data_IF_158118907955
#
_entry.id   IF_158118907955
#
_cell.length_a   1.000
_cell.length_b   1.000
_cell.length_c   1.000
_cell.angle_alpha   90.00
_cell.angle_beta   90.00
_cell.angle_gamma   90.00
#
_symmetry.space_group_name_H-M   'P 1'
#
loop_
_entity.id
_entity.type
_entity.pdbx_description
1 polymer ?
#
# COMPACT_ATOMS: atom_id res chain seq x y z
N UNK A 1 10.27 18.96 6.73
CA UNK A 1 10.33 18.58 8.52
C UNK A 1 10.66 17.27 8.51
N UNK A 2 11.10 17.50 9.85
CA UNK A 2 11.82 15.98 10.21
C UNK A 2 11.08 15.65 11.40
N UNK A 3 10.53 13.39 10.85
CA UNK A 3 9.24 12.84 12.09
C UNK A 3 10.22 12.83 13.28
N UNK A 4 9.31 13.24 14.29
CA UNK A 4 10.08 12.24 15.43
C UNK A 4 9.32 11.12 15.42
N UNK A 5 7.76 10.91 15.22
CA UNK A 5 7.11 9.83 15.25
C UNK A 5 6.24 9.66 13.91
N UNK A 6 6.33 8.18 13.93
CA UNK A 6 5.33 7.82 13.04
C UNK A 6 3.97 6.60 13.61
N UNK A 7 2.87 6.75 13.59
CA UNK A 7 2.28 5.92 13.99
C UNK A 7 1.25 4.71 12.91
N UNK A 8 1.09 4.05 12.43
CA UNK A 8 0.24 3.30 11.83
C UNK A 8 -0.44 2.78 12.19
N UNK A 9 -2.18 2.43 12.01
CA UNK A 9 -3.02 1.67 13.13
C UNK A 9 -3.61 0.71 12.14
N UNK A 10 -4.49 -0.13 12.89
CA UNK A 10 -4.65 -1.34 11.89
C UNK A 10 -5.59 -1.31 11.07
N UNK A 11 -6.28 -0.31 10.61
CA UNK A 11 -7.44 0.22 9.70
C UNK A 11 -6.40 0.77 8.39
N UNK A 12 -4.84 0.75 8.83
CA UNK A 12 -4.20 1.41 7.70
C UNK A 12 -4.35 2.75 7.97
N UNK A 13 -4.54 3.81 8.48
CA UNK A 13 -4.31 5.23 9.16
C UNK A 13 -3.20 5.68 9.68
N UNK A 14 -2.40 6.44 9.09
CA UNK A 14 -1.41 6.92 9.79
C UNK A 14 -1.35 8.05 10.30
N UNK A 15 -0.80 8.23 10.93
CA UNK A 15 -0.32 9.94 12.24
C UNK A 15 1.37 9.98 11.96
N UNK A 16 1.53 11.25 12.01
CA UNK A 16 3.20 11.83 12.18
C UNK A 16 3.34 12.87 12.34
N UNK A 17 3.94 13.10 13.76
CA UNK A 17 4.15 13.79 14.84
C UNK A 17 5.54 14.63 14.19
N UNK A 18 5.55 16.13 14.22
CA UNK A 18 7.10 16.55 13.63
C UNK A 18 7.42 16.91 14.76
N UNK A 19 9.04 17.06 14.41
CA UNK A 19 10.07 17.72 15.41
C UNK A 19 8.96 19.70 15.91
N UNK A 20 8.89 20.10 15.16
CA UNK A 20 7.79 21.44 15.18
C UNK A 20 7.11 21.37 16.17
N UNK A 21 6.21 20.52 16.48
CA UNK A 21 4.94 19.87 17.13
C UNK A 21 3.85 19.89 15.81
N UNK A 22 4.12 20.02 14.80
CA UNK A 22 3.26 20.13 14.19
C UNK A 22 2.50 18.48 13.89
N UNK A 23 1.59 18.01 13.20
CA UNK A 23 1.16 17.00 13.05
C UNK A 23 0.16 16.58 11.37
N UNK A 24 0.58 15.14 11.25
CA UNK A 24 0.12 14.47 9.98
C UNK A 24 -1.12 13.73 9.98
N UNK A 25 -2.32 13.89 9.56
CA UNK A 25 -3.00 12.54 9.58
C UNK A 25 -3.57 12.20 8.33
N UNK A 26 -3.02 10.76 7.64
CA UNK A 26 -3.25 10.21 6.52
C UNK A 26 -4.64 9.22 6.70
N UNK A 27 -5.59 9.41 6.52
CA UNK A 27 -6.95 8.23 6.36
C UNK A 27 -6.72 7.14 5.68
N UNK A 28 -7.40 5.86 6.25
CA UNK A 28 -7.12 4.35 6.16
C UNK A 28 -6.66 4.17 4.37
N UNK A 29 -7.29 4.69 3.76
CA UNK A 29 -7.18 4.42 2.56
C UNK A 29 -6.40 5.17 1.29
N UNK A 30 -5.62 6.40 2.32
CA UNK A 30 -4.62 7.03 1.43
C UNK A 30 -5.25 7.97 1.23
N UNK A 31 -6.51 8.40 0.75
CA UNK A 31 -7.03 9.43 -0.73
C UNK A 31 -7.06 10.61 0.32
N UNK A 32 -7.51 10.92 1.48
CA UNK A 32 -7.05 12.14 2.01
C UNK A 32 -5.87 12.31 3.12
N UNK A 33 -5.15 13.29 3.58
CA UNK A 33 -4.38 13.70 4.63
C UNK A 33 -5.41 14.88 5.33
N UNK A 34 -4.90 15.19 6.39
CA UNK A 34 -5.37 16.19 7.54
C UNK A 34 -3.82 16.86 7.62
N UNK A 35 -3.42 18.08 7.62
CA UNK A 35 -2.16 18.78 8.32
C UNK A 35 -2.66 19.67 8.97
N UNK A 36 -2.17 19.54 10.74
CA UNK A 36 -2.19 20.44 12.02
C UNK A 36 -0.92 21.41 12.24
N UNK A 37 -1.34 22.51 12.07
CA UNK A 37 0.33 23.08 12.05
C UNK A 37 0.53 23.18 13.64
N UNK A 38 1.53 23.15 14.53
CA UNK A 38 1.82 23.68 16.08
C UNK A 38 1.34 25.00 16.05
N UNK A 39 0.43 25.03 17.37
CA UNK A 39 0.54 26.57 17.92
C UNK A 39 1.71 27.02 18.25
N UNK A 40 1.59 28.23 18.59
CA UNK A 40 2.80 29.00 18.94
C UNK A 40 3.09 28.83 20.36
N UNK A 41 4.19 29.04 20.82
CA UNK A 41 4.71 28.87 22.03
C UNK A 41 3.71 30.50 23.29
N UNK A 42 3.39 31.17 22.26
CA UNK A 42 2.53 32.83 22.80
C UNK A 42 1.06 32.81 22.73
N UNK A 43 0.93 31.36 22.13
CA UNK A 43 -0.98 31.11 21.74
C UNK A 43 -1.42 31.15 22.81
N UNK A 44 -2.87 31.67 22.43
CA UNK A 44 -3.79 31.40 23.73
C UNK A 44 -4.27 29.89 23.82
N UNK A 45 -4.39 29.50 25.66
CA UNK A 45 -4.65 27.91 25.66
C UNK A 45 -6.09 27.48 24.78
N UNK A 46 -7.08 29.14 24.09
CA UNK A 46 -8.22 28.77 23.67
C UNK A 46 -8.31 28.76 22.04
N UNK A 47 -6.98 28.91 21.62
CA UNK A 47 -6.65 28.89 20.03
C UNK A 47 -6.73 27.64 19.47
N UNK A 48 -7.35 27.39 18.51
CA UNK A 48 -7.48 26.44 17.92
C UNK A 48 -6.30 25.82 16.59
N UNK A 49 -5.61 24.57 16.54
CA UNK A 49 -3.97 25.27 15.67
C UNK A 49 -5.01 24.91 14.22
N UNK A 50 -4.11 25.68 13.04
CA UNK A 50 -4.47 25.21 11.62
C UNK A 50 -4.47 24.31 11.16
N UNK A 51 -5.49 24.07 10.89
CA UNK A 51 -6.05 22.37 9.97
C UNK A 51 -6.09 22.36 8.83
N UNK A 52 -5.59 21.63 8.06
CA UNK A 52 -5.36 21.69 6.33
C UNK A 52 -6.03 20.45 5.73
N UNK A 53 -7.31 19.86 5.77
CA UNK A 53 -7.83 19.03 4.75
C UNK A 53 -7.98 18.82 3.46
N UNK A 54 -6.77 18.08 2.79
CA UNK A 54 -7.28 17.84 1.47
C UNK A 54 -6.78 16.52 1.00
N UNK A 55 -7.64 16.29 -0.16
CA UNK A 55 -7.49 14.82 -0.91
C UNK A 55 -5.96 14.75 -1.32
N UNK A 56 -5.15 13.86 -0.92
CA UNK A 56 -3.52 13.45 -1.45
C UNK A 56 -3.59 13.70 -2.94
N UNK A 57 -4.32 13.09 -3.37
CA UNK A 57 -3.59 13.00 -5.10
C UNK A 57 -3.52 14.81 -5.22
N UNK A 58 -4.39 15.44 -5.07
CA UNK A 58 -4.12 17.31 -5.28
C UNK A 58 -3.01 17.65 -4.23
N UNK A 59 -2.80 16.84 -3.08
CA UNK A 59 -1.00 17.66 -2.62
C UNK A 59 -0.13 18.65 -3.37
N UNK A 60 -0.16 20.03 -2.69
CA UNK A 60 0.17 20.92 -2.85
C UNK A 60 1.54 21.11 -2.72
N UNK A 61 2.67 21.61 -3.07
CA UNK A 61 4.35 21.27 -2.84
C UNK A 61 4.60 21.39 -1.56
N UNK A 62 3.85 22.26 -0.82
CA UNK A 62 4.27 22.14 1.00
C UNK A 62 4.35 21.37 1.52
N UNK A 63 3.62 20.15 1.52
CA UNK A 63 3.24 18.92 2.31
C UNK A 63 3.39 17.67 0.97
N UNK A 64 4.25 18.15 0.48
CA UNK A 64 3.89 16.61 -0.84
C UNK A 64 5.47 16.02 -0.24
N UNK A 65 6.38 16.36 0.63
CA UNK A 65 7.59 15.32 1.06
C UNK A 65 7.27 14.71 2.27
N UNK A 66 6.08 15.40 2.88
CA UNK A 66 5.82 14.81 4.27
C UNK A 66 4.86 13.36 4.36
N UNK A 67 3.77 13.80 3.08
CA UNK A 67 2.84 13.15 2.19
C UNK A 67 3.52 11.92 1.95
N UNK A 68 4.44 12.40 1.27
CA UNK A 68 5.14 10.90 0.31
C UNK A 68 5.87 9.95 1.52
N UNK A 69 6.68 10.54 2.53
CA UNK A 69 7.22 9.84 3.86
C UNK A 69 6.35 9.21 4.22
N UNK A 70 5.24 9.58 4.77
CA UNK A 70 3.96 9.27 5.38
C UNK A 70 2.85 8.05 4.88
N UNK A 71 3.63 7.97 3.17
CA UNK A 71 2.74 7.01 2.10
C UNK A 71 3.95 5.58 1.75
N UNK A 72 5.07 6.20 2.47
CA UNK A 72 5.83 5.43 1.77
C UNK A 72 6.14 4.46 3.64
N UNK A 73 5.94 4.85 4.56
CA UNK A 73 6.05 4.16 5.88
C UNK A 73 4.55 3.37 5.78
N UNK A 74 3.52 3.81 5.14
CA UNK A 74 2.46 2.65 5.26
C UNK A 74 2.31 2.57 4.33
N UNK A 75 3.38 1.86 2.95
CA UNK A 75 3.17 1.49 2.13
C UNK A 75 3.73 0.07 1.96
N UNK A 76 4.95 0.21 3.26
CA UNK A 76 5.94 -0.61 3.87
C UNK A 76 5.08 -1.98 4.77
N UNK A 77 3.84 -1.45 5.30
CA UNK A 77 3.22 -2.38 5.71
C UNK A 77 1.70 -2.48 6.01
N UNK A 78 1.09 -1.97 5.16
CA UNK A 78 -0.31 -2.27 4.56
C UNK A 78 -0.30 -3.12 3.43
N UNK A 79 -1.35 -3.54 3.31
CA UNK A 79 -1.33 -4.73 2.39
C UNK A 79 -1.88 -4.28 1.15
N UNK A 80 -2.37 -3.19 0.86
CA UNK A 80 -3.00 -2.49 -0.32
C UNK A 80 -2.04 -0.91 -0.73
N UNK A 81 -1.11 -0.66 -1.56
CA UNK A 81 -0.53 0.27 -1.05
C UNK A 81 -1.26 1.54 -1.85
N UNK A 82 -1.24 3.05 -1.41
CA UNK A 82 -1.62 3.83 -2.10
C UNK A 82 -0.51 4.54 -3.00
N UNK A 83 -0.48 4.47 -4.14
CA UNK A 83 0.21 4.79 -5.34
C UNK A 83 -0.20 5.47 -6.69
N UNK A 84 0.11 6.99 -6.00
CA UNK A 84 -0.40 8.40 -6.85
C UNK A 84 0.29 9.30 -7.85
N UNK A 85 -0.02 8.99 -8.81
CA UNK A 85 1.41 9.45 -10.33
C UNK A 85 1.63 10.70 -9.90
N UNK A 86 1.15 11.59 -8.99
CA UNK A 86 1.15 12.86 -9.18
C UNK A 86 1.98 13.06 -7.45
N UNK A 87 2.11 12.03 -6.74
CA UNK A 87 3.11 11.82 -5.77
C UNK A 87 3.93 11.52 -5.44
N UNK A 88 4.54 10.23 -6.37
CA UNK A 88 5.76 9.15 -6.80
C UNK A 88 6.49 10.26 -7.55
N UNK A 89 7.94 9.77 -7.49
CA UNK A 89 8.68 11.05 -7.96
C UNK A 89 8.88 10.31 -9.24
N UNK A 90 9.50 10.58 -10.36
CA UNK A 90 9.66 10.45 -11.31
C UNK A 90 10.75 9.37 -12.00
N UNK A 91 11.32 9.19 -11.39
CA UNK A 91 12.59 8.34 -10.90
C UNK A 91 12.17 6.61 -10.28
N UNK A 92 11.11 6.87 -9.22
CA UNK A 92 10.55 5.45 -8.75
C UNK A 92 9.51 4.87 -9.91
N UNK A 93 9.24 5.46 -11.17
CA UNK A 93 7.80 5.17 -12.01
C UNK A 93 8.68 4.34 -13.21
N UNK A 94 8.34 3.35 -13.78
CA UNK A 94 8.31 2.64 -14.87
C UNK A 94 7.50 2.01 -16.07
N UNK A 95 7.21 2.97 -16.78
CA UNK A 95 6.24 2.59 -17.99
C UNK A 95 6.75 1.16 -18.70
N UNK A 96 4.99 0.63 -18.33
CA UNK A 96 5.17 -0.63 -19.08
C UNK A 96 4.35 -0.43 -20.46
N UNK A 97 4.65 -1.24 -21.50
CA UNK A 97 3.09 -1.33 -22.29
C UNK A 97 2.01 -2.50 -21.68
N UNK A 98 2.37 -3.38 -21.31
CA UNK A 98 1.25 -4.39 -20.64
C UNK A 98 1.26 -4.20 -19.49
N UNK A 99 0.06 -4.65 -18.82
CA UNK A 99 -0.34 -4.54 -17.01
C UNK A 99 0.55 -6.08 -16.51
N UNK A 100 0.84 -5.34 -15.22
CA UNK A 100 1.45 -6.71 -14.55
C UNK A 100 0.84 -7.37 -13.96
N UNK A 101 -0.34 -8.11 -13.63
CA UNK A 101 -1.58 -8.20 -12.30
C UNK A 101 -0.79 -9.32 -11.70
N UNK A 102 0.31 -10.26 -11.86
CA UNK A 102 0.55 -11.18 -11.74
C UNK A 102 2.01 -11.57 -12.03
N UNK A 103 2.67 -12.72 -11.15
CA UNK A 103 4.29 -12.43 -11.14
C UNK A 103 4.44 -14.30 -11.35
N UNK A 104 5.04 -14.72 -11.91
CA UNK A 104 5.79 -16.30 -11.72
C UNK A 104 6.99 -16.87 -10.99
N UNK A 105 6.61 -17.22 -10.35
CA UNK A 105 8.05 -17.86 -9.17
C UNK A 105 8.47 -19.22 -9.36
N UNK A 106 10.48 -19.19 -9.69
CA UNK A 106 10.46 -20.70 -9.88
C UNK A 106 10.12 -21.70 -9.08
N UNK A 107 9.77 -23.21 -10.30
CA UNK A 107 9.83 -24.46 -9.18
C UNK A 107 10.71 -24.77 -8.36
N UNK A 108 10.33 -25.55 -7.45
CA UNK A 108 10.95 -26.27 -6.35
C UNK A 108 12.90 -27.03 -6.84
N UNK A 109 12.24 -27.51 -8.47
CA UNK A 109 13.43 -28.33 -9.00
C UNK A 109 14.59 -27.36 -9.50
N UNK A 110 13.54 -25.90 -10.08
CA UNK A 110 14.71 -24.97 -10.78
C UNK A 110 14.79 -24.01 -10.48
N UNK A 111 14.34 -23.77 -8.83
CA UNK A 111 15.26 -22.52 -7.71
C UNK A 111 16.32 -22.57 -7.27
N UNK A 112 16.91 -23.89 -7.09
CA UNK A 112 18.64 -23.85 -7.18
C UNK A 112 19.32 -23.03 -8.09
N UNK A 113 19.30 -22.78 -9.23
CA UNK A 113 19.72 -21.47 -10.12
C UNK A 113 19.83 -20.49 -10.22
N UNK A 114 18.28 -20.48 -9.70
CA UNK A 114 17.88 -18.88 -10.08
C UNK A 114 17.81 -17.99 -8.58
N UNK A 115 18.63 -18.36 -7.59
CA UNK A 115 18.65 -17.91 -6.30
C UNK A 115 19.88 -17.07 -6.64
N UNK A 116 19.97 -15.97 -5.49
CA UNK A 116 21.26 -14.94 -5.06
C UNK A 116 21.22 -15.21 -3.13
N UNK A 117 22.07 -15.68 -2.78
CA UNK A 117 22.56 -15.53 -1.27
C UNK A 117 23.45 -13.88 -1.58
N UNK A 118 23.56 -13.04 -0.76
CA UNK A 118 24.01 -11.92 -0.43
C UNK A 118 24.36 -11.70 0.97
N UNK A 119 25.39 -11.72 1.53
CA UNK A 119 25.09 -11.23 3.12
C UNK A 119 24.32 -12.11 3.99
N UNK A 120 24.19 -13.35 3.60
CA UNK A 120 23.45 -13.95 4.40
C UNK A 120 21.45 -13.90 4.38
N UNK A 121 21.29 -13.32 3.65
CA UNK A 121 20.10 -12.86 2.62
C UNK A 121 19.27 -13.82 1.80
N UNK A 122 18.55 -14.98 1.82
CA UNK A 122 18.05 -15.52 0.79
C UNK A 122 17.13 -14.99 -0.26
N UNK A 123 17.34 -14.49 -1.45
CA UNK A 123 16.93 -14.11 -2.49
C UNK A 123 16.27 -14.74 -3.38
N UNK A 124 14.50 -14.93 -3.23
CA UNK A 124 13.87 -15.53 -4.76
C UNK A 124 12.94 -14.31 -5.13
N UNK A 125 13.87 -14.27 -6.76
CA UNK A 125 13.30 -13.51 -7.85
C UNK A 125 12.12 -14.28 -8.33
N UNK A 126 10.92 -13.57 -9.06
CA UNK A 126 10.57 -13.82 -10.21
C UNK A 126 10.86 -13.66 -11.02
N UNK A 127 10.48 -15.22 -12.16
CA UNK A 127 11.16 -15.61 -13.23
C UNK A 127 10.58 -14.16 -14.39
N UNK A 128 9.87 -13.53 -14.21
CA UNK A 128 9.70 -12.25 -15.14
C UNK A 128 10.44 -10.78 -14.15
N UNK A 129 10.82 -11.13 -13.15
CA UNK A 129 11.99 -9.83 -12.95
C UNK A 129 11.06 -8.81 -12.53
N UNK A 130 9.67 -8.98 -11.66
CA UNK A 130 8.88 -7.97 -11.80
C UNK A 130 8.38 -8.08 -10.32
N UNK A 131 8.66 -9.26 -9.58
CA UNK A 131 8.94 -9.46 -7.89
C UNK A 131 10.35 -10.10 -7.58
N UNK A 132 10.60 -9.93 -6.41
CA UNK A 132 11.45 -10.85 -5.46
C UNK A 132 11.14 -10.36 -3.78
N UNK A 133 11.26 -12.30 -3.31
CA UNK A 133 11.36 -12.02 -1.82
C UNK A 133 12.34 -12.12 -1.56
N UNK A 134 13.37 -11.63 0.19
CA UNK A 134 14.06 -11.15 0.58
C UNK A 134 14.19 -12.07 2.21
N UNK A 135 14.59 -13.11 2.61
CA UNK A 135 14.71 -13.59 3.72
C UNK A 135 15.58 -13.79 4.39
N UNK A 136 16.05 -12.94 5.49
CA UNK A 136 17.38 -12.89 6.08
C UNK A 136 17.36 -14.15 7.19
N UNK A 137 18.73 -14.48 7.10
CA UNK A 137 19.17 -15.98 7.99
C UNK A 137 19.02 -16.32 9.32
N UNK A 138 18.80 -14.88 9.63
CA UNK A 138 18.20 -14.94 11.35
C UNK A 138 17.20 -13.93 12.06
N UNK A 139 16.75 -13.49 10.45
CA UNK A 139 15.64 -12.67 11.67
C UNK A 139 13.82 -13.14 11.32
N UNK A 140 13.03 -12.98 11.69
CA UNK A 140 11.85 -13.21 12.03
C UNK A 140 10.51 -12.79 11.01
N UNK A 141 11.60 -12.41 9.74
CA UNK A 141 10.37 -11.32 8.92
C UNK A 141 11.22 -11.49 7.71
N UNK A 142 10.46 -11.49 6.35
CA UNK A 142 10.92 -11.31 5.15
C UNK A 142 10.56 -9.76 4.80
N UNK A 143 11.17 -9.91 4.04
CA UNK A 143 10.67 -8.22 2.77
C UNK A 143 10.37 -8.73 1.79
N UNK A 144 9.44 -8.44 0.88
CA UNK A 144 9.05 -8.63 -0.64
C UNK A 144 9.09 -7.05 -1.49
N UNK A 145 9.58 -7.25 -2.64
CA UNK A 145 9.84 -5.92 -3.54
C UNK A 145 8.50 -6.81 -5.00
N UNK A 146 7.72 -5.68 -5.25
CA UNK A 146 6.81 -6.09 -6.14
C UNK A 146 6.74 -4.68 -7.26
N UNK A 147 6.75 -4.59 -9.19
CA UNK A 147 5.81 -3.78 -9.13
C UNK A 147 4.26 -3.72 -9.13
N UNK A 148 3.85 -2.76 -8.56
CA UNK A 148 2.80 -2.38 -8.61
C UNK A 148 1.87 -1.14 -9.48
N UNK A 149 0.88 -1.44 -10.17
CA UNK A 149 0.53 -0.59 -11.00
C UNK A 149 0.08 1.19 -10.14
N UNK A 150 0.16 1.77 -10.32
CA UNK A 150 -0.28 3.46 -10.45
C UNK A 150 -0.81 3.85 -10.18
N UNK A 151 -2.12 3.86 -8.94
CA UNK A 151 -3.21 4.41 -9.88
C UNK A 151 -3.38 5.97 -10.38
N UNK A 152 -3.83 5.84 -11.89
CA UNK A 152 -4.07 7.20 -12.76
C UNK A 152 -5.54 7.60 -12.49
N UNK A 153 -5.79 8.90 -12.60
CA UNK A 153 -7.00 9.27 -12.95
C UNK A 153 -7.19 8.41 -14.56
N UNK A 154 -8.72 8.31 -14.26
CA UNK A 154 -9.19 7.75 -15.50
C UNK A 154 -9.41 9.06 -17.04
N UNK A 155 -8.22 8.46 -17.99
CA UNK A 155 -8.26 9.90 -19.13
C UNK A 155 -9.21 9.57 -19.90
N UNK A 156 -9.97 10.62 -19.93
CA UNK A 156 -11.37 11.08 -21.02
C UNK A 156 -11.71 10.79 -21.69
N UNK A 157 -10.27 9.44 -22.72
CA UNK A 157 -10.65 8.79 -23.41
C UNK A 157 -10.82 7.46 -23.15
N UNK A 158 -11.23 7.10 -21.79
CA UNK A 158 -11.30 5.15 -21.72
C UNK A 158 -12.32 5.05 -21.64
N UNK A 159 -13.49 6.11 -21.80
CA UNK A 159 -14.85 5.57 -21.85
C UNK A 159 -15.41 4.50 -22.93
N UNK A 160 -14.63 4.35 -24.13
CA UNK A 160 -14.69 3.96 -25.44
C UNK A 160 -14.80 2.07 -24.82
N UNK A 161 -13.53 1.71 -24.37
CA UNK A 161 -13.29 0.28 -24.05
C UNK A 161 -14.16 -0.66 -23.29
N UNK A 162 -15.08 0.43 -22.18
CA UNK A 162 -15.74 -0.43 -21.03
C UNK A 162 -16.74 -0.81 -21.64
N UNK A 163 -17.26 0.16 -22.76
CA UNK A 163 -18.66 -0.02 -23.57
C UNK A 163 -18.58 -1.26 -23.87
N UNK A 164 -17.32 -2.17 -24.01
CA UNK A 164 -17.07 -3.42 -24.66
C UNK A 164 -17.26 -4.41 -24.35
N UNK A 165 -16.72 -4.62 -22.80
CA UNK A 165 -17.11 -5.55 -21.51
C UNK A 165 -18.53 -5.50 -21.15
N UNK A 166 -19.15 -4.87 -21.12
CA UNK A 166 -20.26 -4.84 -20.52
C UNK A 166 -22.05 -5.20 -21.41
N UNK A 167 -21.23 -4.76 -22.94
CA UNK A 167 -22.31 -5.57 -23.94
C UNK A 167 -22.33 -7.15 -24.01
N UNK A 168 -20.85 -7.54 -23.93
CA UNK A 168 -20.79 -9.10 -23.60
C UNK A 168 -21.34 -9.47 -23.05
N UNK A 169 -21.26 -9.04 -21.63
CA UNK A 169 -22.31 -9.51 -20.27
C UNK A 169 -23.07 -9.12 -20.10
N UNK A 170 -23.72 -7.71 -20.81
CA UNK A 170 -25.34 -7.88 -21.19
C UNK A 170 -26.50 -9.26 -22.06
N UNK A 171 -25.67 -9.29 -22.77
CA UNK A 171 -25.40 -10.11 -23.78
C UNK A 171 -25.91 -12.01 -23.12
N UNK A 172 -25.34 -12.30 -22.49
CA UNK A 172 -25.29 -13.68 -21.29
C UNK A 172 -27.14 -13.38 -20.13
N UNK A 173 -26.61 -12.30 -19.51
CA UNK A 173 -28.04 -12.17 -18.84
C UNK A 173 -29.02 -12.14 -19.29
N UNK A 174 -30.05 -11.87 -20.56
CA UNK A 174 -30.88 -12.24 -21.24
C UNK A 174 -32.08 -13.44 -21.05
N UNK A 175 -30.83 -14.44 -20.47
CA UNK A 175 -31.49 -15.59 -20.94
C UNK A 175 -32.21 -16.62 -19.63
N UNK A 176 -32.16 -15.54 -18.55
CA UNK A 176 -32.16 -16.31 -16.92
C UNK A 176 -33.03 -14.98 -16.34
N UNK A 177 -34.43 -14.97 -16.07
CA UNK A 177 -34.98 -14.62 -15.10
C UNK A 177 -36.36 -14.14 -15.32
N UNK A 178 -37.23 -14.67 -15.85
CA UNK A 178 -38.60 -14.57 -15.15
C UNK A 178 -38.79 -14.45 -13.88
N UNK A 179 -39.83 -14.21 -13.22
CA UNK A 179 -40.21 -14.07 -12.08
C UNK A 179 -39.76 -13.13 -10.76
N UNK A 180 -41.08 -12.10 -10.46
CA UNK A 180 -41.13 -11.82 -9.19
C UNK A 180 -41.05 -10.41 -8.28
N UNK A 181 -41.69 -9.72 -8.57
CA UNK A 181 -42.55 -8.68 -7.93
C UNK A 181 -42.21 -8.49 -6.37
N UNK A 182 -41.65 -7.30 -5.82
CA UNK A 182 -42.67 -6.63 -4.90
C UNK A 182 -41.89 -5.06 -4.56
N UNK A 183 -42.46 -3.89 -3.97
CA UNK A 183 -43.94 -3.64 -3.89
C UNK A 183 -43.42 -2.38 -3.49
N UNK A 184 -43.86 -1.61 -3.98
CA UNK A 184 -44.02 0.00 -3.29
C UNK A 184 -45.13 0.11 -2.02
N UNK A 185 -45.04 1.07 -1.82
CA UNK A 185 -45.65 2.31 -1.07
C UNK A 185 -44.91 3.29 -0.19
N UNK A 186 -45.67 4.45 -0.41
CA UNK A 186 -45.57 5.89 -0.57
C UNK A 186 -45.26 6.70 0.91
N UNK A 187 -44.57 7.58 0.36
CA UNK A 187 -44.49 8.57 1.75
C UNK A 187 -43.68 9.93 1.63
N UNK A 188 -45.03 10.86 1.32
CA UNK A 188 -44.96 12.20 1.20
C UNK A 188 -43.74 13.54 1.40
N UNK A 189 -43.73 14.00 -0.15
CA UNK A 189 -42.96 15.55 -0.41
C UNK A 189 -43.65 16.39 0.69
N UNK A 190 -43.09 17.38 1.12
CA UNK A 190 -42.95 18.35 1.52
C UNK A 190 -42.28 19.48 0.71
N UNK A 191 -43.02 20.48 0.01
CA UNK A 191 -42.83 21.05 -0.78
C UNK A 191 -41.97 22.54 -0.32
N UNK A 192 -40.90 23.24 -1.22
CA UNK A 192 -41.04 24.67 -1.19
C UNK A 192 -39.30 25.00 -1.97
N UNK A 193 -39.23 25.58 -3.33
CA UNK A 193 -39.47 26.51 -3.87
C UNK A 193 -38.01 27.02 -3.77
N UNK A 194 -36.98 27.04 -4.53
CA UNK A 194 -36.63 27.93 -6.27
C UNK A 194 -35.91 27.52 -6.43
N UNK A 195 -34.75 27.44 -7.74
CA UNK A 195 -35.51 28.33 -8.95
C UNK A 195 -34.71 27.61 -10.62
N UNK A 196 -35.80 27.46 -11.33
CA UNK A 196 -35.59 27.00 -12.47
C UNK A 196 -33.90 27.34 -13.28
N UNK A 197 -33.26 26.55 -14.08
CA UNK A 197 -32.89 27.40 -15.39
C UNK A 197 -33.27 26.13 -16.85
N UNK A 198 -34.23 26.50 -17.07
CA UNK A 198 -35.02 25.67 -18.22
C UNK A 198 -33.42 26.38 -19.65
N UNK A 199 -32.72 25.35 -19.60
CA UNK A 199 -32.19 25.39 -21.11
C UNK A 199 -32.70 24.81 -22.33
N UNK A 200 -33.69 24.97 -23.27
CA UNK A 200 -34.55 24.65 -24.08
C UNK A 200 -33.35 24.60 -25.62
N UNK A 201 -33.98 23.77 -26.45
CA UNK A 201 -32.69 23.14 -27.38
C UNK A 201 -33.23 23.86 -28.84
N UNK A 202 -32.66 24.53 -29.33
CA UNK A 202 -32.21 24.85 -30.62
C UNK A 202 -31.21 24.16 -31.58
N UNK A 203 -31.38 23.33 -32.61
CA UNK A 203 -30.63 22.74 -33.35
C UNK A 203 -30.66 23.81 -34.69
N UNK A 204 -29.72 24.07 -35.36
CA UNK A 204 -29.83 24.74 -36.96
C UNK A 204 -28.21 24.64 -37.55
N UNK A 205 -27.58 23.67 -38.48
CA UNK A 205 -27.38 23.67 -39.38
C UNK A 205 -26.21 24.51 -39.98
N UNK A 206 -24.86 24.09 -40.20
CA UNK A 206 -24.07 24.33 -41.32
C UNK A 206 -24.26 24.39 -42.68
N UNK A 207 -24.07 25.05 -43.33
CA UNK A 207 -22.99 25.24 -43.25
C UNK A 207 -22.25 26.99 -44.13
N UNK A 208 -20.51 27.15 -44.09
CA UNK A 208 -19.45 27.97 -45.02
C UNK A 208 -18.55 28.36 -45.08
N UNK A 209 -17.48 27.58 -45.41
CA UNK A 209 -16.45 28.14 -45.80
C UNK A 209 -15.54 29.41 -45.31
N UNK A 210 -14.29 29.39 -45.32
CA UNK A 210 -12.93 29.88 -45.14
C UNK A 210 -11.89 29.79 -45.46
N UNK A 211 -11.35 29.54 -46.51
CA UNK A 211 -10.04 29.53 -47.29
C UNK A 211 -8.68 29.15 -46.51
N UNK A 212 -8.52 28.01 -46.57
CA UNK A 212 -6.48 27.56 -46.70
C UNK A 212 -6.08 28.13 -47.64
N UNK A 213 -4.90 29.03 -47.19
CA UNK A 213 -3.58 29.40 -47.65
C UNK A 213 -2.64 28.16 -47.67
N UNK A 214 -2.14 28.34 -48.71
CA UNK A 214 -1.15 26.71 -49.14
C UNK A 214 0.22 27.82 -49.64
N UNK A 215 1.31 27.34 -48.97
CA UNK A 215 2.69 27.40 -49.57
C UNK A 215 3.55 27.05 -48.97
N UNK A 216 4.43 26.08 -48.97
CA UNK A 216 5.08 24.93 -50.16
C UNK A 216 6.16 23.92 -49.40
N UNK A 217 5.72 22.71 -50.12
CA UNK A 217 7.03 21.95 -50.28
C UNK A 217 8.04 21.38 -49.91
N UNK A 218 8.41 20.74 -49.26
CA UNK A 218 8.17 18.67 -49.15
C UNK A 218 8.91 18.23 -48.83
N UNK A 219 8.54 17.01 -48.25
CA UNK A 219 9.34 15.87 -47.38
C UNK A 219 8.90 15.43 -46.66
N UNK A 220 8.03 14.08 -47.33
CA UNK A 220 8.11 12.56 -47.36
C UNK A 220 6.75 12.57 -45.50
N UNK A 221 6.09 12.23 -46.18
CA UNK A 221 4.70 11.76 -45.07
C UNK A 221 4.88 10.82 -44.50
N UNK A 222 5.20 10.67 -43.38
CA UNK A 222 5.03 9.61 -42.42
C UNK A 222 3.33 9.66 -41.15
N UNK A 223 2.95 9.16 -41.94
CA UNK A 223 1.53 8.93 -41.85
C UNK A 223 1.52 8.61 -39.74
N UNK A 224 0.54 9.82 -39.14
CA UNK A 224 0.57 9.53 -37.62
C UNK A 224 -0.25 7.82 -37.35
N UNK A 225 0.62 7.23 -36.74
CA UNK A 225 -0.30 5.90 -36.39
C UNK A 225 -0.87 6.23 -35.73
N UNK A 226 -2.50 5.43 -36.13
CA UNK A 226 -3.33 5.82 -34.85
C UNK A 226 -3.67 4.79 -33.78
N UNK A 227 -2.88 4.99 -33.17
CA UNK A 227 -2.54 3.72 -31.49
C UNK A 227 -2.19 4.96 -30.99
N UNK A 228 -3.02 5.63 -29.72
CA UNK A 228 -2.27 5.90 -28.79
C UNK A 228 -2.40 4.43 -27.82
N UNK A 229 -0.97 4.46 -27.71
CA UNK A 229 -0.19 3.48 -26.52
C UNK A 229 -0.54 3.39 -25.86
N UNK A 230 -1.50 2.72 -24.73
CA UNK A 230 -2.13 2.96 -23.46
C UNK A 230 0.03 2.61 -22.84
N UNK A 231 -0.07 3.44 -22.32
CA UNK A 231 1.37 2.89 -21.22
C UNK A 231 0.70 2.52 -19.51
N UNK A 232 1.27 1.95 -19.34
CA UNK A 232 0.48 1.64 -18.06
C UNK A 232 2.10 1.86 -16.42
N UNK A 233 1.72 2.45 -16.03
CA UNK A 233 2.83 3.33 -15.32
C UNK A 233 2.38 2.34 -13.84
N UNK A 234 3.74 2.07 -13.51
CA UNK A 234 4.07 1.10 -12.26
C UNK A 234 5.13 1.68 -11.46
N UNK A 235 5.61 1.29 -10.11
CA UNK A 235 6.05 1.85 -9.49
C UNK A 235 6.88 0.56 -8.20
N UNK A 236 7.68 0.19 -8.28
CA UNK A 236 8.47 -0.53 -7.12
C UNK A 236 8.01 -0.32 -5.54
N UNK A 237 6.96 -1.22 -4.69
CA UNK A 237 6.98 -1.52 -3.63
C UNK A 237 7.81 -2.26 -2.85
N UNK A 238 8.11 -1.86 -1.63
CA UNK A 238 8.83 -2.99 -0.66
C UNK A 238 7.93 -2.92 0.53
N UNK A 239 7.38 -3.98 0.94
CA UNK A 239 6.42 -4.38 2.26
C UNK A 239 7.02 -5.49 2.87
N UNK A 240 7.38 -4.91 4.59
CA UNK A 240 7.78 -5.87 5.02
C UNK A 240 6.54 -6.52 5.95
N UNK A 241 6.87 -8.27 5.92
CA UNK A 241 5.84 -8.66 6.61
C UNK A 241 6.75 -10.16 7.53
N UNK A 242 5.81 -10.23 8.97
CA UNK A 242 6.23 -11.19 9.82
C UNK A 242 6.05 -12.88 9.42
N UNK A 243 6.68 -13.41 10.09
CA UNK A 243 7.02 -15.10 9.22
C UNK A 243 5.68 -15.36 9.84
N UNK A 244 5.17 -15.00 10.99
CA UNK A 244 3.94 -15.59 11.58
C UNK A 244 2.14 -15.05 10.66
N UNK A 245 2.59 -14.33 9.77
CA UNK A 245 1.45 -13.57 9.27
C UNK A 245 2.07 -13.35 7.93
N UNK A 246 1.96 -14.26 6.99
CA UNK A 246 2.29 -14.15 5.72
C UNK A 246 1.13 -14.10 5.09
N UNK A 247 0.71 -13.21 3.97
CA UNK A 247 -0.16 -13.02 3.01
C UNK A 247 -0.33 -14.03 2.12
N UNK A 248 -1.61 -14.42 1.59
CA UNK A 248 -1.75 -15.88 0.59
C UNK A 248 -0.67 -15.95 -0.83
N UNK A 249 -0.55 -14.47 -0.93
CA UNK A 249 0.10 -14.17 -2.48
C UNK A 249 1.49 -14.59 -2.32
N UNK A 250 2.60 -14.70 -0.86
CA UNK A 250 3.82 -14.36 -0.51
C UNK A 250 3.91 -15.99 -0.26
N UNK A 251 3.27 -17.11 0.00
CA UNK A 251 3.65 -18.05 1.14
C UNK A 251 4.04 -19.09 0.53
N UNK A 252 3.78 -18.87 -1.47
CA UNK A 252 4.60 -20.17 -2.34
C UNK A 252 6.23 -19.48 -2.38
N UNK A 253 6.08 -18.39 -2.80
CA UNK A 253 7.98 -17.98 -2.86
C UNK A 253 8.61 -18.00 -1.31
N UNK A 254 7.69 -17.60 -0.61
CA UNK A 254 8.38 -18.07 1.62
C UNK A 254 8.82 -19.37 1.53
N UNK A 255 7.77 -20.05 1.47
CA UNK A 255 7.57 -21.80 0.98
C UNK A 255 9.69 -21.86 0.56
N UNK A 256 9.39 -21.92 -0.59
CA UNK A 256 10.61 -21.98 -1.17
C UNK A 256 12.32 -20.90 -0.74
N UNK A 257 11.99 -20.07 -0.24
CA UNK A 257 12.86 -19.38 0.69
C UNK A 257 13.38 -20.14 1.62
N UNK A 258 12.58 -20.78 2.84
CA UNK A 258 12.66 -21.41 4.03
C UNK A 258 13.43 -22.78 3.32
N UNK A 259 13.26 -23.41 2.33
CA UNK A 259 13.47 -24.18 2.04
C UNK A 259 14.87 -24.31 2.13
N UNK A 260 15.41 -23.11 1.42
CA UNK A 260 16.57 -23.02 1.13
C UNK A 260 17.46 -22.59 2.15
N UNK A 261 16.72 -21.96 3.19
CA UNK A 261 17.33 -21.86 4.50
C UNK A 261 17.84 -23.13 5.18
N UNK A 262 16.65 -23.95 5.10
CA UNK A 262 16.91 -25.32 5.69
C UNK A 262 17.85 -26.22 5.09
N UNK A 263 18.03 -26.10 3.27
CA UNK A 263 19.02 -27.07 2.99
C UNK A 263 20.26 -26.24 3.20
N UNK A 264 20.67 -24.90 3.02
CA UNK A 264 22.04 -24.97 3.56
C UNK A 264 22.53 -25.12 5.07
N UNK A 265 21.87 -25.05 6.39
CA UNK A 265 22.14 -24.99 7.52
C UNK A 265 22.32 -26.90 7.60
N UNK A 266 21.75 -27.85 7.06
CA UNK A 266 22.21 -28.85 6.81
C UNK A 266 23.32 -29.28 5.96
N UNK A 267 23.19 -28.30 4.84
CA UNK A 267 25.34 -28.68 4.51
C UNK A 267 26.06 -27.81 4.94
N UNK A 268 25.64 -26.81 5.62
CA UNK A 268 26.73 -26.36 6.09
C UNK A 268 27.51 -26.82 8.02
N UNK A 269 27.23 -28.41 8.30
CA UNK A 269 27.51 -29.45 9.05
C UNK A 269 27.61 -28.63 10.93
N UNK A 270 27.04 -27.45 10.77
CA UNK A 270 27.33 -26.50 12.14
C UNK A 270 25.60 -27.52 13.22
N UNK A 271 26.56 -28.90 13.81
CA UNK A 271 26.14 -29.41 15.02
C UNK A 271 25.93 -28.32 16.15
N UNK A 272 25.31 -27.61 16.30
CA UNK A 272 24.34 -26.95 17.39
C UNK A 272 23.31 -27.62 17.83
N UNK A 273 22.93 -28.52 18.72
CA UNK A 273 21.97 -28.43 19.53
C UNK A 273 21.19 -27.10 20.47
N UNK A 274 20.47 -26.47 18.80
CA UNK A 274 19.38 -25.87 19.80
C UNK A 274 18.41 -26.79 19.86
N UNK A 275 17.82 -26.75 20.90
CA UNK A 275 16.79 -27.57 21.90
C UNK A 275 15.71 -27.04 21.12
N UNK A 276 15.08 -27.76 20.33
CA UNK A 276 13.66 -28.49 20.26
C UNK A 276 12.51 -27.62 20.88
N UNK A 277 12.28 -25.99 20.19
CA UNK A 277 10.65 -25.57 20.27
C UNK A 277 10.44 -25.73 19.17
N UNK A 278 9.11 -26.77 19.07
CA UNK A 278 8.42 -27.08 18.16
C UNK A 278 8.20 -26.15 16.33
N UNK A 279 8.51 -26.49 15.87
CA UNK A 279 8.59 -26.03 14.48
C UNK A 279 6.66 -26.62 14.07
N UNK A 280 6.38 -25.35 14.28
CA UNK A 280 5.20 -25.39 13.49
C UNK A 280 5.18 -26.21 12.11
N UNK A 281 5.38 -26.91 11.89
CA UNK A 281 5.16 -27.72 10.85
C UNK A 281 3.24 -27.00 9.84
N UNK A 282 3.49 -25.99 9.30
CA UNK A 282 2.13 -25.99 8.51
C UNK A 282 2.25 -27.44 7.96
N UNK A 283 1.25 -27.93 8.11
CA UNK A 283 0.64 -28.88 7.41
C UNK A 283 0.79 -28.78 5.84
N UNK A 284 1.79 -29.76 5.41
CA UNK A 284 1.12 -29.67 4.29
C UNK A 284 0.25 -29.97 3.60
N UNK A 285 -0.92 -29.10 3.44
CA UNK A 285 -1.91 -29.37 2.77
C UNK A 285 -1.87 -29.19 1.03
N UNK A 286 -1.85 -30.45 0.35
CA UNK A 286 -1.31 -30.59 -0.97
C UNK A 286 -2.86 -29.70 -2.06
N UNK A 287 -2.56 -28.44 -1.31
CA UNK A 287 -3.25 -27.31 -2.13
C UNK A 287 -1.98 -26.93 -3.01
N UNK A 288 -2.25 -27.29 -4.16
CA UNK A 288 -1.37 -27.35 -5.46
C UNK A 288 -0.89 -25.73 -5.31
N UNK A 289 0.38 -25.40 -5.00
CA UNK A 289 0.78 -24.37 -4.36
C UNK A 289 0.99 -23.93 -5.27
N UNK A 290 0.34 -22.43 -5.98
CA UNK A 290 0.71 -21.78 -7.21
C UNK A 290 1.87 -21.18 -7.36
N UNK A 291 2.65 -21.39 -8.20
CA UNK A 291 3.75 -20.71 -8.92
C UNK A 291 3.45 -19.23 -9.16
N UNK A 292 2.46 -18.86 -8.74
CA UNK A 292 1.71 -17.77 -9.73
C UNK A 292 1.20 -17.22 -8.39
N UNK A 293 1.81 -15.88 -8.45
CA UNK A 293 1.33 -14.82 -7.54
C UNK A 293 0.39 -13.79 -8.21
N UNK A 294 -0.89 -13.16 -7.71
CA UNK A 294 -1.22 -12.36 -7.84
C UNK A 294 -0.73 -10.81 -6.89
N UNK A 295 -0.53 -9.63 -7.99
CA UNK A 295 0.07 -8.46 -7.47
C UNK A 295 -0.68 -7.41 -6.71
N UNK A 296 -0.62 -7.44 -5.41
CA UNK A 296 -1.41 -6.00 -4.98
C UNK A 296 -1.46 -5.50 -5.67
N UNK A 297 -3.05 -4.89 -5.82
CA UNK A 297 -3.46 -3.55 -6.24
C UNK A 297 -3.53 -1.99 -5.42
N UNK A 298 -3.05 -1.17 -6.15
CA UNK A 298 -2.77 0.47 -5.63
C UNK A 298 -4.28 0.44 -5.24
N UNK A 299 -4.65 1.19 -4.19
CA UNK A 299 -5.73 1.68 -3.56
C UNK A 299 -6.24 3.01 -4.43
N UNK A 300 -7.52 3.66 -4.81
CA UNK A 300 -7.95 4.15 -5.48
C UNK A 300 -7.74 5.43 -5.25
N UNK A 301 -7.80 6.52 -6.01
CA UNK A 301 -7.15 7.95 -5.80
C UNK A 301 -7.97 8.81 -4.59
N UNK A 302 -9.54 7.94 -4.73
CA UNK A 302 -11.14 8.48 -4.17
C UNK A 302 -11.59 7.85 -3.84
N UNK A 303 -11.77 8.11 -2.17
CA UNK A 303 -12.69 7.42 -1.70
C UNK A 303 -13.92 7.45 -1.44
N UNK A 304 -14.28 6.44 -1.89
CA UNK A 304 -16.23 6.34 -1.79
C UNK A 304 -17.04 7.40 -0.95
N UNK A 305 -16.47 6.89 0.35
CA UNK A 305 -16.96 7.10 1.64
C UNK A 305 -15.87 8.14 2.63
N UNK A 306 -15.70 9.43 2.33
CA UNK A 306 -14.73 10.23 2.61
C UNK A 306 -15.36 10.77 3.97
N UNK A 307 -16.48 10.65 4.36
CA UNK A 307 -17.26 11.12 5.52
C UNK A 307 -17.10 10.08 6.56
N UNK A 308 -17.05 9.02 6.06
CA UNK A 308 -16.88 8.34 7.00
C UNK A 308 -15.07 8.09 7.81
N UNK A 309 -14.08 8.42 7.19
CA UNK A 309 -13.10 9.00 7.70
C UNK A 309 -12.85 9.62 9.46
N UNK A 310 -12.43 9.30 10.23
CA UNK A 310 -12.29 9.50 11.36
C UNK A 310 -10.90 10.47 11.43
N UNK A 311 -11.00 11.95 12.43
CA UNK A 311 -9.83 12.55 12.16
C UNK A 311 -9.75 12.79 13.98
N UNK A 312 -8.54 12.33 14.12
CA UNK A 312 -8.29 12.40 15.95
C UNK A 312 -7.47 13.79 16.17
N UNK A 313 -8.02 15.07 15.93
CA UNK A 313 -7.23 15.78 16.72
C UNK A 313 -8.82 16.85 17.74
N UNK A 314 -8.25 16.54 19.11
CA UNK A 314 -9.12 17.16 20.23
C UNK A 314 -9.57 18.11 19.80
N UNK A 315 -10.97 18.59 19.66
CA UNK A 315 -11.86 20.04 19.50
C UNK A 315 -12.53 20.19 21.36
N UNK A 316 -12.36 19.59 22.22
CA UNK A 316 -12.94 19.53 23.40
C UNK A 316 -11.92 20.61 24.35
N UNK A 317 -12.50 21.93 24.50
CA UNK A 317 -12.05 22.65 25.11
C UNK A 317 -12.82 22.38 26.72
N UNK A 318 -12.30 20.92 27.17
CA UNK A 318 -13.01 20.42 28.31
C UNK A 318 -12.52 19.54 28.83
N UNK A 319 -11.62 19.16 29.63
CA UNK A 319 -11.87 18.57 31.28
C UNK A 319 -10.30 18.90 31.50
N UNK A 320 -10.45 19.72 32.76
CA UNK A 320 -8.70 19.78 33.67
C UNK A 320 -8.73 18.14 33.98
N UNK A 321 -7.30 18.39 34.39
CA UNK A 321 -6.92 17.47 35.42
C UNK A 321 -7.53 15.76 35.22
N UNK A 322 -7.08 14.67 34.60
CA UNK A 322 -7.05 13.54 34.87
C UNK A 322 -5.96 12.67 34.13
N UNK A 323 -5.14 11.47 34.39
CA UNK A 323 -4.37 10.68 33.78
C UNK A 323 -4.99 9.66 32.57
N UNK A 324 -5.99 10.65 31.67
CA UNK A 324 -6.53 10.57 30.68
C UNK A 324 -5.82 9.70 29.18
N UNK A 325 -5.53 8.50 29.61
CA UNK A 325 -4.86 7.26 28.62
C UNK A 325 -5.65 7.56 27.40
N UNK A 326 -4.47 8.67 26.64
CA UNK A 326 -5.54 8.69 24.90
C UNK A 326 -5.99 7.40 24.36
N UNK A 327 -7.15 7.04 24.43
CA UNK A 327 -8.00 6.07 23.95
C UNK A 327 -8.09 6.08 22.50
N UNK A 328 -7.13 5.30 21.57
CA UNK A 328 -7.63 5.50 19.92
C UNK A 328 -8.01 4.37 20.40
N UNK A 329 -9.64 4.14 19.40
CA UNK A 329 -9.90 3.55 19.06
C UNK A 329 -9.50 2.19 18.20
N UNK A 330 -8.22 2.63 17.52
CA UNK A 330 -7.85 1.13 16.53
C UNK A 330 -6.80 0.96 17.32
N UNK A 331 -6.40 0.08 17.51
CA UNK A 331 -5.34 -0.91 17.39
C UNK A 331 -4.09 -0.34 16.84
N UNK A 332 -2.68 0.03 17.16
CA UNK A 332 -2.02 0.45 17.03
C UNK A 332 -1.08 -0.76 16.24
N UNK A 333 -0.79 -1.21 14.70
CA UNK A 333 -0.21 -1.94 13.76
C UNK A 333 1.04 -1.49 13.76
N UNK A 334 1.86 -0.29 13.82
CA UNK A 334 3.16 -0.06 13.99
C UNK A 334 3.66 1.25 14.21
N UNK A 335 4.33 0.94 15.27
CA UNK A 335 5.69 2.66 15.55
C UNK A 335 6.61 2.59 15.13
N UNK A 336 7.08 3.97 14.24
CA UNK A 336 8.55 4.34 14.17
C UNK A 336 8.85 5.27 15.04
N UNK A 337 9.79 5.45 15.95
CA UNK A 337 10.37 6.39 17.03
C UNK A 337 11.71 6.44 16.82
N UNK A 338 12.17 7.83 16.88
CA UNK A 338 13.61 8.22 16.45
C UNK A 338 14.59 6.92 16.19
N UNK A 339 13.97 6.58 14.80
CA UNK A 339 15.03 5.17 14.14
C UNK A 339 14.55 3.84 14.54
N UNK A 340 14.03 3.57 15.66
CA UNK A 340 13.52 2.40 16.10
C UNK A 340 11.88 1.66 15.62
N UNK A 341 11.60 1.07 14.99
CA UNK A 341 10.33 0.18 14.38
C UNK A 341 9.72 -0.92 15.57
N UNK A 342 8.47 -1.02 15.92
CA UNK A 342 7.69 -1.53 16.65
C UNK A 342 6.38 -2.12 15.92
N UNK A 343 6.92 -3.63 15.91
CA UNK A 343 5.57 -4.14 14.96
C UNK A 343 4.55 -4.92 15.97
N UNK A 344 3.24 -4.21 16.61
CA UNK A 344 2.47 -4.70 16.87
C UNK A 344 1.76 -5.94 16.56
N UNK A 345 1.60 -7.22 16.78
CA UNK A 345 0.54 -7.64 16.74
C UNK A 345 -0.34 -8.36 17.43
N UNK A 346 -1.93 -8.20 17.03
CA UNK A 346 -3.06 -8.57 17.67
C UNK A 346 -3.84 -9.47 17.74
N UNK A 347 -2.97 -10.75 16.99
CA UNK A 347 -4.15 -12.07 17.26
C UNK A 347 -4.22 -12.81 18.40
N UNK A 348 -4.29 -14.08 17.88
CA UNK A 348 -4.77 -14.74 19.14
C UNK A 348 -3.78 -14.55 20.64
N UNK A 349 -2.84 -14.23 19.97
CA UNK A 349 -1.61 -13.43 21.43
C UNK A 349 -1.09 -12.42 21.16
N UNK A 350 -1.13 -11.58 21.69
CA UNK A 350 -0.54 -9.80 21.50
C UNK A 350 0.68 -10.18 21.80
N UNK A 351 1.90 -9.44 20.55
CA UNK A 351 3.17 -9.60 20.57
C UNK A 351 3.60 -8.50 19.80
N UNK A 352 4.80 -8.16 20.31
CA UNK A 352 5.83 -6.83 19.70
C UNK A 352 7.26 -7.53 19.28
N UNK A 353 7.36 -6.72 18.11
CA UNK A 353 8.63 -7.01 17.39
C UNK A 353 9.40 -5.91 17.68
N UNK A 354 10.67 -5.73 17.80
CA UNK A 354 11.33 -4.57 17.87
C UNK A 354 12.53 -4.36 16.98
N UNK A 355 12.66 -3.43 16.65
CA UNK A 355 13.71 -3.19 15.14
C UNK A 355 14.77 -1.80 15.38
N UNK A 356 15.84 -1.95 16.09
CA UNK A 356 16.89 -1.01 16.41
C UNK A 356 17.34 -0.57 15.09
N UNK A 357 17.00 -1.11 14.32
CA UNK A 357 17.85 -0.31 13.13
C UNK A 357 19.43 -0.75 12.96
N UNK A 358 20.23 -1.73 14.14
CA UNK A 358 21.38 -2.24 13.85
C UNK A 358 21.14 -3.72 12.78
N UNK A 359 20.32 -4.45 12.31
CA UNK A 359 19.39 -5.19 11.60
C UNK A 359 19.27 -6.24 12.95
N UNK A 360 19.72 -6.24 13.56
CA UNK A 360 18.68 -6.85 14.89
C UNK A 360 17.59 -6.81 15.44
N UNK A 361 16.61 -8.42 16.10
CA UNK A 361 14.82 -8.14 15.99
C UNK A 361 15.25 -8.62 17.62
N UNK A 362 13.89 -7.76 18.32
CA UNK A 362 13.56 -8.08 19.32
C UNK A 362 12.44 -9.20 19.51
N UNK A 363 12.08 -9.82 19.28
CA UNK A 363 10.59 -10.32 19.46
C UNK A 363 9.86 -10.75 21.02
N UNK A 364 8.65 -10.24 21.45
CA UNK A 364 8.30 -10.74 22.73
C UNK A 364 7.58 -12.07 22.66
N UNK A 365 8.21 -12.77 23.85
CA UNK A 365 7.58 -14.11 24.22
C UNK A 365 6.37 -14.43 25.36
N UNK A 366 5.54 -15.59 24.42
CA UNK A 366 4.53 -15.58 25.71
C UNK A 366 3.22 -14.84 25.53
N UNK A 367 2.00 -15.06 26.48
CA UNK A 367 0.93 -14.19 26.41
C UNK A 367 0.75 -13.24 27.37
N UNK A 368 1.76 -12.67 28.06
CA UNK A 368 1.90 -12.10 28.94
C UNK A 368 3.44 -11.21 28.05
N UNK A 369 2.62 -9.47 27.38
CA UNK A 369 2.89 -8.55 26.98
C UNK A 369 4.60 -7.83 27.43
N UNK A 370 5.36 -8.66 27.05
CA UNK A 370 7.24 -8.07 27.28
C UNK A 370 7.69 -8.76 28.21
N UNK A 371 7.22 -9.69 28.96
CA UNK A 371 8.25 -9.90 30.11
C UNK A 371 9.55 -10.43 29.57
N UNK A 372 9.63 -11.21 28.38
CA UNK A 372 10.50 -11.95 28.03
C UNK A 372 10.84 -11.42 26.90
N UNK A 373 11.70 -11.68 25.94
CA UNK A 373 12.55 -10.97 24.61
C UNK A 373 13.36 -12.08 23.90
N UNK A 374 13.12 -12.84 22.87
CA UNK A 374 13.90 -13.64 22.05
C UNK A 374 15.01 -12.74 21.28
N UNK A 375 15.92 -12.69 21.09
CA UNK A 375 17.32 -11.64 20.31
C UNK A 375 16.98 -12.12 18.88
N UNK A 376 17.05 -11.79 17.68
CA UNK A 376 17.57 -11.99 16.88
C UNK A 376 18.86 -11.30 16.28
N UNK A 377 20.25 -12.02 16.60
CA UNK A 377 21.41 -10.82 15.77
C UNK A 377 21.61 -11.38 14.51
N UNK A 378 21.94 -10.25 13.66
CA UNK A 378 23.02 -11.07 12.53
C UNK A 378 24.33 -11.15 12.86
N UNK A 379 24.59 -12.34 13.01
CA UNK A 379 26.20 -13.10 13.64
C UNK A 379 27.24 -12.47 12.35
N UNK A 380 27.43 -11.67 12.13
CA UNK A 380 28.96 -11.35 11.38
C UNK A 380 29.92 -12.37 11.53
N UNK A 381 29.94 -13.56 10.76
CA UNK A 381 31.19 -14.32 11.07
C UNK A 381 32.21 -13.27 11.24
N UNK A 382 32.90 -14.27 12.60
CA UNK A 382 34.29 -13.77 13.22
C UNK A 382 35.22 -14.30 11.78
N UNK A 383 35.60 -13.00 11.09
CA UNK A 383 36.87 -13.35 10.46
C UNK A 383 37.93 -13.33 11.74
N UNK A 384 38.39 -14.92 12.15
CA UNK A 384 39.63 -14.82 12.31
C UNK A 384 40.68 -14.66 11.42
N UNK A 385 40.93 -13.26 11.73
CA UNK A 385 42.72 -13.50 11.38
C UNK A 385 43.67 -13.74 11.96
N UNK A 386 44.07 -14.96 11.20
CA UNK A 386 45.06 -15.91 11.61
C UNK A 386 46.80 -14.83 11.29
#
# INVERSE_FOLDING_TARGET
MAEVRMVLYEDDSVHVQYVDGSRLQVSPCGSEFLFEKALPVSAHPLEQPERIRQRTHFVISTFREQLQRALDFRNSFAACPFLSESIIPSERKKCVFLDIPEVRWPSLNTADGTRCERDGTVKIPSLDGHAYLCLPKSQPEFTVHFLCKVSQKPDSSVVLSERNYQAKKKQLVEKASKILTCGNLPGQRLKNKENELHCQIAKSKEPSEKKRCVTGTEGTEALPWPGAKHTFVHAWVEQHWSLASCPEEWKYPLSLALGFRNKISNTSGTDVNITQNTVLTPAVSEEREKEVSVLPKALPLSCPVPHLHRWNFCDSLSQGQSDEEYSYPELVKVVWCKGITYRLTHKNVNSIEIFPGDGSVFKSEGAYFGNYFTHYSIQEGSEEVS
#
